data_IF_596964515214
#
_entry.id   IF_596964515214
#
_cell.length_a   1.000
_cell.length_b   1.000
_cell.length_c   1.000
_cell.angle_alpha   90.00
_cell.angle_beta   90.00
_cell.angle_gamma   90.00
#
_symmetry.space_group_name_H-M   'P 1'
#
loop_
_entity.id
_entity.type
_entity.pdbx_description
1 polymer ?
#
# COMPACT_ATOMS: atom_id res chain seq x y z
N UNK A 1 -21.20 4.88 -23.65
CA UNK A 1 -22.42 5.59 -24.49
C UNK A 1 -22.53 7.11 -23.94
N UNK A 2 -21.50 7.62 -22.97
CA UNK A 2 -21.76 9.21 -22.55
C UNK A 2 -20.46 9.60 -22.46
N UNK A 3 -20.14 9.96 -23.83
CA UNK A 3 -18.82 10.42 -24.20
C UNK A 3 -18.83 11.42 -23.55
N UNK A 4 -18.29 12.04 -22.53
CA UNK A 4 -18.35 13.46 -21.92
C UNK A 4 -16.80 14.20 -22.13
N UNK A 5 -16.94 14.28 -23.62
CA UNK A 5 -15.46 14.79 -24.22
C UNK A 5 -15.68 15.98 -24.07
N UNK A 6 -14.79 17.02 -25.01
CA UNK A 6 -14.56 18.83 -24.96
C UNK A 6 -15.74 18.74 -25.77
N UNK A 7 -16.14 18.34 -26.49
CA UNK A 7 -17.35 18.25 -27.57
C UNK A 7 -18.40 18.22 -27.11
N UNK A 8 -18.96 17.31 -26.47
CA UNK A 8 -20.21 17.42 -25.93
C UNK A 8 -19.85 18.35 -25.14
N UNK A 9 -19.43 19.10 -24.26
CA UNK A 9 -19.24 20.05 -23.42
C UNK A 9 -19.05 21.57 -23.99
N UNK A 10 -18.90 21.36 -25.44
CA UNK A 10 -19.20 22.71 -26.33
C UNK A 10 -20.46 22.77 -26.80
N UNK A 11 -21.17 21.23 -27.03
CA UNK A 11 -22.33 22.04 -27.85
C UNK A 11 -23.45 21.89 -26.38
N UNK A 12 -23.69 21.15 -25.22
CA UNK A 12 -24.09 22.01 -24.01
C UNK A 12 -23.47 23.09 -23.88
N UNK A 13 -23.13 23.65 -23.93
CA UNK A 13 -22.68 25.06 -23.73
C UNK A 13 -23.36 26.23 -24.63
N UNK A 14 -23.43 25.49 -25.84
CA UNK A 14 -24.13 26.16 -27.30
C UNK A 14 -25.62 26.33 -26.52
N UNK A 15 -26.14 25.01 -26.25
CA UNK A 15 -27.85 25.07 -26.22
C UNK A 15 -27.55 25.46 -25.37
N UNK A 16 -26.81 25.89 -24.02
CA UNK A 16 -27.07 27.00 -23.18
C UNK A 16 -26.96 28.38 -22.88
N UNK A 17 -26.69 28.52 -24.20
CA UNK A 17 -26.75 30.07 -24.69
C UNK A 17 -28.16 30.55 -25.52
N UNK A 18 -28.28 29.12 -25.90
CA UNK A 18 -29.78 29.96 -26.73
C UNK A 18 -30.45 29.76 -25.87
N UNK A 19 -30.65 28.73 -24.89
CA UNK A 19 -31.89 28.46 -24.00
C UNK A 19 -31.92 29.52 -22.88
N UNK A 20 -30.81 29.63 -22.24
CA UNK A 20 -30.76 31.05 -21.54
C UNK A 20 -30.10 32.05 -21.30
N UNK A 21 -29.70 32.37 -22.70
CA UNK A 21 -28.96 33.46 -23.28
C UNK A 21 -27.73 33.57 -23.07
N UNK A 22 -26.97 34.08 -23.93
CA UNK A 22 -25.45 34.63 -23.44
C UNK A 22 -25.32 35.86 -22.69
N UNK A 23 -26.40 36.62 -22.04
CA UNK A 23 -26.14 37.93 -21.38
C UNK A 23 -26.27 37.24 -19.69
N UNK A 24 -27.45 36.34 -19.66
CA UNK A 24 -27.40 35.21 -17.97
C UNK A 24 -26.81 34.34 -17.71
N UNK A 25 -26.12 33.73 -18.57
CA UNK A 25 -25.40 32.59 -18.27
C UNK A 25 -24.50 33.23 -17.06
N UNK A 26 -23.61 33.80 -17.38
CA UNK A 26 -22.63 34.97 -16.67
C UNK A 26 -23.16 35.03 -15.40
N UNK A 27 -24.27 36.00 -15.41
CA UNK A 27 -25.20 36.22 -14.51
C UNK A 27 -25.41 34.99 -13.74
N UNK A 28 -25.86 33.90 -13.92
CA UNK A 28 -26.16 32.51 -13.04
C UNK A 28 -24.67 32.08 -12.45
N UNK A 29 -23.88 31.97 -13.22
CA UNK A 29 -22.70 31.32 -12.58
C UNK A 29 -22.11 32.16 -11.61
N UNK A 30 -22.68 33.22 -11.49
CA UNK A 30 -21.74 34.53 -10.95
C UNK A 30 -23.14 33.92 -9.24
N UNK A 31 -23.91 33.86 -9.55
CA UNK A 31 -25.00 33.78 -8.18
C UNK A 31 -24.85 32.65 -7.90
N UNK A 32 -24.45 31.07 -8.49
CA UNK A 32 -24.52 30.01 -8.27
C UNK A 32 -23.24 29.87 -7.47
N UNK A 33 -21.62 30.65 -8.06
CA UNK A 33 -21.00 30.54 -7.43
C UNK A 33 -20.60 31.42 -5.65
N UNK A 34 -21.21 32.45 -5.60
CA UNK A 34 -21.97 33.13 -4.76
C UNK A 34 -22.58 32.30 -3.59
N UNK A 35 -23.44 31.25 -3.84
CA UNK A 35 -24.02 30.76 -3.14
C UNK A 35 -23.16 29.40 -2.49
N UNK A 36 -22.36 28.78 -4.03
CA UNK A 36 -21.35 28.03 -3.71
C UNK A 36 -19.87 28.30 -2.53
N UNK A 37 -19.90 29.21 -2.46
CA UNK A 37 -18.62 30.24 -1.98
C UNK A 37 -19.17 30.13 -0.83
N UNK A 38 -20.14 30.36 -0.55
CA UNK A 38 -20.80 30.60 1.01
C UNK A 38 -20.95 29.22 1.54
N UNK A 39 -21.42 28.21 1.22
CA UNK A 39 -21.47 26.96 1.65
C UNK A 39 -20.49 26.17 1.70
N UNK A 40 -19.20 26.70 0.66
CA UNK A 40 -17.99 25.88 1.12
C UNK A 40 -17.37 27.07 1.93
N UNK A 41 -17.70 27.76 2.47
CA UNK A 41 -16.98 28.88 3.90
C UNK A 41 -18.09 28.26 5.18
N UNK A 42 -19.36 28.06 4.98
CA UNK A 42 -20.23 27.55 6.46
C UNK A 42 -19.44 25.51 6.43
N UNK A 43 -18.87 25.13 5.59
CA UNK A 43 -18.72 23.53 5.39
C UNK A 43 -16.67 23.70 6.49
N UNK A 44 -16.41 24.60 5.82
CA UNK A 44 -15.15 24.65 6.74
C UNK A 44 -14.85 25.26 7.67
N UNK A 45 -15.52 26.18 8.38
CA UNK A 45 -16.29 25.84 9.76
C UNK A 45 -16.64 24.49 10.37
N UNK A 46 -17.51 24.45 9.83
CA UNK A 46 -18.67 22.90 10.21
C UNK A 46 -17.75 21.94 10.38
N UNK A 47 -16.46 21.75 9.50
CA UNK A 47 -15.13 21.19 9.56
C UNK A 47 -14.13 21.30 10.37
N UNK A 48 -13.97 22.28 10.81
CA UNK A 48 -13.39 22.65 12.21
C UNK A 48 -13.58 22.68 13.08
N UNK A 49 -15.03 23.16 13.48
CA UNK A 49 -15.75 22.97 14.78
C UNK A 49 -15.93 21.26 15.16
N UNK A 50 -16.11 20.77 14.06
CA UNK A 50 -15.86 18.99 14.03
C UNK A 50 -14.93 18.15 14.35
N UNK A 51 -13.59 18.56 13.74
CA UNK A 51 -12.60 18.43 14.14
C UNK A 51 -11.86 18.27 15.80
N UNK A 52 -12.54 20.14 16.11
CA UNK A 52 -12.36 20.17 17.53
C UNK A 52 -13.08 19.49 18.40
N UNK A 53 -13.98 18.87 18.11
CA UNK A 53 -15.36 18.21 19.31
C UNK A 53 -14.88 16.45 18.55
N UNK A 54 -14.42 16.67 17.71
CA UNK A 54 -13.80 15.06 17.69
C UNK A 54 -12.85 14.58 18.12
N UNK A 55 -11.58 15.41 18.93
CA UNK A 55 -10.90 15.61 19.18
C UNK A 55 -10.87 15.46 21.12
N UNK A 56 -11.77 16.31 21.27
CA UNK A 56 -11.97 16.35 23.03
C UNK A 56 -12.69 15.26 23.11
N UNK A 57 -13.77 14.54 22.36
CA UNK A 57 -14.49 13.59 22.67
C UNK A 57 -14.00 12.08 21.95
N UNK A 58 -12.50 11.87 21.93
CA UNK A 58 -12.02 10.74 21.72
C UNK A 58 -12.09 10.32 20.19
N UNK A 59 -12.89 10.78 19.33
CA UNK A 59 -13.40 9.86 18.18
C UNK A 59 -12.60 10.43 17.32
N UNK A 60 -11.26 10.49 17.50
CA UNK A 60 -10.67 11.00 15.93
C UNK A 60 -10.25 9.71 15.01
N UNK A 61 -9.94 8.45 15.15
CA UNK A 61 -10.27 7.64 14.47
C UNK A 61 -11.73 7.27 12.82
N UNK A 62 -12.68 7.59 13.96
CA UNK A 62 -13.71 7.93 13.16
C UNK A 62 -13.43 8.67 11.79
N UNK A 63 -12.77 9.91 12.07
CA UNK A 63 -12.64 10.96 11.24
C UNK A 63 -11.84 10.76 10.30
N UNK A 64 -10.83 9.89 11.32
CA UNK A 64 -9.70 9.30 10.45
C UNK A 64 -9.90 8.24 9.17
N UNK A 65 -11.07 7.47 9.44
CA UNK A 65 -11.64 6.61 8.87
C UNK A 65 -12.04 7.20 7.31
N UNK A 66 -13.27 8.43 7.94
CA UNK A 66 -14.52 8.63 6.91
C UNK A 66 -13.25 9.52 5.96
N UNK A 67 -12.45 10.37 6.17
CA UNK A 67 -11.49 10.98 5.36
C UNK A 67 -10.61 9.97 4.23
N UNK A 68 -10.07 8.71 4.92
CA UNK A 68 -9.63 7.42 4.18
C UNK A 68 -10.35 6.98 3.02
N UNK A 69 -11.48 6.90 3.93
CA UNK A 69 -12.79 6.48 2.57
C UNK A 69 -13.35 7.53 1.83
N UNK A 70 -13.28 8.97 1.98
CA UNK A 70 -13.48 9.52 0.87
C UNK A 70 -12.26 10.65 -0.03
N UNK A 71 -11.79 10.23 0.65
CA UNK A 71 -9.94 10.99 -0.29
C UNK A 71 -9.06 10.04 -0.48
N UNK A 72 -8.67 8.88 -0.20
CA UNK A 72 -7.57 7.98 -0.33
C UNK A 72 -6.43 8.36 -1.27
N UNK A 73 -6.34 8.90 -2.08
CA UNK A 73 -5.18 9.31 -2.59
C UNK A 73 -4.57 10.57 -2.06
N UNK A 74 -5.21 11.68 -1.12
CA UNK A 74 -4.96 12.50 -0.70
C UNK A 74 -4.05 12.23 0.79
N UNK A 75 -5.12 11.37 1.42
CA UNK A 75 -4.24 10.61 2.70
C UNK A 75 -2.91 10.19 2.71
N UNK A 76 -2.83 9.39 1.04
CA UNK A 76 -1.58 8.37 1.34
C UNK A 76 -0.75 9.39 0.65
N UNK A 77 -1.13 10.30 -0.18
CA UNK A 77 0.21 11.42 0.03
C UNK A 77 0.56 12.61 1.31
N UNK A 78 -0.47 12.42 2.23
CA UNK A 78 -0.46 13.10 3.76
C UNK A 78 0.76 11.99 4.08
N UNK A 79 0.71 10.72 4.18
CA UNK A 79 1.35 9.83 4.88
C UNK A 79 2.99 9.77 4.30
N UNK A 80 2.98 9.60 2.92
CA UNK A 80 4.09 10.20 2.05
C UNK A 80 4.96 11.89 2.62
N UNK A 81 4.36 12.51 2.36
CA UNK A 81 4.94 13.69 3.20
C UNK A 81 4.89 13.85 4.32
N UNK A 82 4.43 12.73 5.29
CA UNK A 82 5.23 13.52 7.21
C UNK A 82 6.15 11.84 7.17
N UNK A 83 6.57 10.95 6.40
CA UNK A 83 7.35 10.19 6.27
C UNK A 83 8.67 11.00 5.83
N UNK A 84 8.46 11.82 4.80
CA UNK A 84 9.11 12.54 3.91
C UNK A 84 9.89 13.32 5.53
N UNK A 85 8.84 14.26 5.61
CA UNK A 85 9.03 15.06 6.82
C UNK A 85 9.79 14.50 8.09
N UNK A 86 9.76 13.34 8.53
CA UNK A 86 10.30 12.63 9.17
C UNK A 86 11.75 12.25 8.95
N UNK A 87 12.14 11.92 7.53
CA UNK A 87 13.23 11.81 7.31
C UNK A 87 14.11 13.07 6.83
N UNK A 88 13.44 13.93 6.83
CA UNK A 88 14.26 15.53 6.46
C UNK A 88 14.50 16.50 7.63
N UNK A 89 13.42 15.95 8.98
CA UNK A 89 13.59 16.57 10.19
C UNK A 89 14.77 15.93 11.00
N UNK A 90 15.69 14.93 10.56
CA UNK A 90 16.64 14.35 11.26
C UNK A 90 17.71 15.33 11.38
N UNK A 91 17.79 16.23 13.06
CA UNK A 91 18.97 16.81 13.06
C UNK A 91 19.80 15.61 13.75
N UNK A 92 21.04 15.50 13.21
CA UNK A 92 21.79 14.63 13.50
C UNK A 92 22.62 14.31 14.69
N UNK A 93 22.60 16.13 15.28
CA UNK A 93 23.11 16.25 16.48
C UNK A 93 22.18 16.47 18.19
N UNK A 94 20.81 16.25 17.42
CA UNK A 94 19.85 15.96 18.67
C UNK A 94 20.06 14.48 19.76
N UNK A 95 20.05 14.36 20.53
CA UNK A 95 19.85 13.09 21.35
C UNK A 95 19.00 11.77 20.54
N UNK A 96 17.63 12.59 20.02
CA UNK A 96 16.93 11.53 19.36
C UNK A 96 17.64 11.22 18.33
N UNK A 97 18.59 11.88 17.72
CA UNK A 97 19.43 11.52 16.49
C UNK A 97 20.41 10.38 16.33
N UNK A 98 20.84 10.58 17.84
CA UNK A 98 22.00 9.72 18.31
C UNK A 98 21.28 8.19 18.61
N UNK A 99 19.89 8.33 19.27
CA UNK A 99 19.16 6.95 19.37
C UNK A 99 18.77 6.34 18.12
N UNK A 100 18.80 6.82 17.03
CA UNK A 100 18.12 6.66 16.02
C UNK A 100 19.22 6.22 14.95
N UNK A 101 20.08 6.59 15.28
CA UNK A 101 21.65 5.68 14.55
C UNK A 101 22.16 4.44 15.67
N UNK A 102 21.79 4.45 16.80
CA UNK A 102 22.01 2.92 17.70
C UNK A 102 20.96 2.13 17.12
N UNK A 103 20.07 2.95 17.16
CA UNK A 103 18.55 1.66 16.40
C UNK A 103 19.03 0.85 14.93
N UNK A 104 19.10 2.23 13.97
CA UNK A 104 19.63 1.56 12.78
C UNK A 104 21.15 0.35 13.06
N UNK A 105 21.97 0.63 14.08
CA UNK A 105 22.85 -0.31 14.05
C UNK A 105 22.48 -1.50 14.60
N UNK A 106 21.78 -1.29 15.17
CA UNK A 106 21.17 -2.61 16.04
C UNK A 106 20.14 -3.78 15.07
N UNK A 107 19.20 -2.97 14.50
CA UNK A 107 18.33 -3.20 13.50
C UNK A 107 19.68 -4.35 12.20
N UNK A 108 20.44 -3.41 11.83
CA UNK A 108 21.50 -4.25 10.72
C UNK A 108 22.27 -5.36 11.27
N UNK A 109 22.59 -5.05 12.86
CA UNK A 109 23.30 -6.47 13.46
C UNK A 109 22.50 -7.76 13.74
N UNK A 110 20.79 -7.18 14.11
CA UNK A 110 19.78 -8.17 13.88
C UNK A 110 19.76 -8.74 12.77
N UNK A 111 19.30 -8.22 11.22
CA UNK A 111 19.52 -9.08 10.44
C UNK A 111 20.47 -9.20 9.74
N UNK A 112 21.93 -8.82 9.65
CA UNK A 112 23.08 -9.83 9.86
C UNK A 112 22.82 -11.40 10.20
N UNK A 113 22.76 -11.15 11.43
CA UNK A 113 22.63 -12.42 12.57
C UNK A 113 21.63 -13.38 11.81
N UNK A 114 20.49 -12.96 11.65
CA UNK A 114 19.34 -13.42 11.07
C UNK A 114 19.68 -14.38 9.57
N UNK A 115 20.16 -13.16 8.99
CA UNK A 115 21.19 -13.81 7.85
C UNK A 115 21.76 -15.19 7.39
N UNK A 116 22.56 -14.73 8.40
CA UNK A 116 23.50 -15.66 8.55
C UNK A 116 22.92 -16.83 9.29
N UNK A 117 22.13 -17.43 10.15
CA UNK A 117 21.41 -18.40 10.61
C UNK A 117 20.62 -19.11 9.47
N UNK A 118 19.93 -18.23 8.55
CA UNK A 118 19.36 -18.57 7.67
C UNK A 118 20.47 -19.61 6.63
N UNK A 119 21.31 -18.72 6.14
CA UNK A 119 22.27 -19.43 5.43
C UNK A 119 22.86 -20.80 6.10
N UNK A 120 23.16 -21.06 7.26
CA UNK A 120 23.50 -22.09 7.81
C UNK A 120 22.53 -22.66 8.38
N UNK A 121 20.92 -22.63 7.86
CA UNK A 121 19.99 -23.66 8.23
C UNK A 121 19.79 -24.20 6.93
N UNK A 122 20.06 -23.59 5.35
CA UNK A 122 19.81 -24.31 4.29
C UNK A 122 21.33 -24.92 4.21
N UNK A 123 22.22 -24.21 4.50
CA UNK A 123 23.50 -25.75 4.29
C UNK A 123 22.99 -26.65 5.14
N UNK A 124 22.94 -27.11 6.07
CA UNK A 124 22.07 -27.93 6.89
C UNK A 124 21.38 -29.12 6.11
N UNK A 125 20.15 -27.81 5.61
CA UNK A 125 18.79 -28.83 4.78
C UNK A 125 19.64 -29.48 3.49
N UNK A 126 20.91 -28.73 2.70
CA UNK A 126 21.16 -29.28 1.64
C UNK A 126 22.10 -30.40 2.02
N UNK A 127 23.07 -30.42 3.41
CA UNK A 127 23.62 -31.49 3.28
C UNK A 127 22.74 -32.68 3.57
N UNK A 128 22.05 -32.54 4.63
CA UNK A 128 20.72 -33.74 4.85
C UNK A 128 20.27 -34.33 3.77
N UNK A 129 19.74 -33.48 2.51
CA UNK A 129 18.87 -34.32 0.96
C UNK A 129 20.12 -34.75 0.58
N UNK A 130 21.37 -34.10 0.66
CA UNK A 130 22.35 -34.97 -0.14
C UNK A 130 22.84 -36.35 0.66
N UNK A 131 23.11 -36.43 1.65
CA UNK A 131 23.11 -37.62 2.39
C UNK A 131 22.03 -38.83 2.52
N UNK A 132 20.19 -38.08 2.57
CA UNK A 132 19.30 -38.67 1.67
C UNK A 132 19.53 -39.39 0.66
N UNK A 133 19.89 -38.43 -0.23
CA UNK A 133 20.19 -38.74 -1.56
C UNK A 133 20.74 -39.58 -1.78
N UNK A 134 22.17 -40.01 -1.63
CA UNK A 134 23.74 -41.22 -1.70
C UNK A 134 22.89 -42.43 -0.42
N UNK A 135 21.80 -42.01 0.71
CA UNK A 135 21.66 -43.75 1.34
C UNK A 135 20.40 -44.01 0.20
N UNK A 136 19.38 -43.58 -0.92
CA UNK A 136 18.78 -43.94 -1.38
C UNK A 136 19.49 -44.42 -2.68
N UNK A 137 20.88 -43.80 -3.00
CA UNK A 137 21.46 -44.50 -4.36
C UNK A 137 22.05 -45.86 -3.88
N UNK A 138 22.56 -46.04 -2.83
CA UNK A 138 23.28 -46.91 -1.64
C UNK A 138 21.63 -47.96 -1.92
N UNK A 139 20.67 -47.73 -1.33
CA UNK A 139 19.46 -48.76 -1.41
C UNK A 139 18.90 -49.61 -3.01
N UNK A 140 19.25 -48.77 -3.79
CA UNK A 140 18.90 -49.08 -5.43
C UNK A 140 19.88 -49.96 -5.55
N UNK A 141 21.54 -49.84 -5.13
CA UNK A 141 22.40 -50.77 -5.17
C UNK A 141 22.64 -51.84 -4.98
N UNK A 142 21.89 -51.96 -3.52
CA UNK A 142 22.11 -52.97 -2.98
C UNK A 142 20.90 -54.14 -3.04
N UNK A 143 19.90 -53.48 -4.16
CA UNK A 143 18.81 -54.57 -4.44
C UNK A 143 19.51 -55.94 -5.21
N UNK A 144 19.70 -56.71 -4.85
CA UNK A 144 20.12 -57.70 -6.00
C UNK A 144 19.06 -58.52 -6.75
N UNK A 145 19.76 -58.34 -8.21
CA UNK A 145 19.13 -59.20 -8.91
C UNK A 145 18.56 -60.43 -8.26
N UNK A 146 17.03 -60.74 -8.30
CA UNK A 146 16.87 -61.80 -8.34
C UNK A 146 16.14 -62.25 -9.86
N UNK A 147 16.40 -63.71 -10.26
CA UNK A 147 16.74 -64.23 -11.02
C UNK A 147 16.20 -64.29 -12.51
N UNK A 148 16.59 -64.46 -13.61
CA UNK A 148 16.46 -64.92 -14.91
C UNK A 148 16.16 -66.52 -15.50
N UNK A 149 15.09 -66.72 -15.57
CA UNK A 149 14.42 -68.17 -16.37
C UNK A 149 15.30 -69.22 -15.84
N UNK A 150 14.48 -70.66 -15.83
CA UNK A 150 14.03 -71.68 -16.36
C UNK A 150 13.44 -72.60 -16.12
N UNK A 151 12.67 -73.47 -17.04
CA UNK A 151 11.48 -74.65 -17.49
C UNK A 151 11.06 -75.36 -16.55
N UNK A 152 9.84 -76.22 -16.44
CA UNK A 152 10.09 -77.12 -16.05
C UNK A 152 8.99 -77.71 -15.27
N UNK A 153 8.38 -78.66 -16.13
CA UNK A 153 7.84 -79.92 -15.78
C UNK A 153 6.17 -80.23 -15.20
N UNK A 154 5.73 -81.38 -16.02
CA UNK A 154 3.89 -81.97 -16.32
C UNK A 154 3.29 -82.37 -15.00
N UNK A 155 2.60 -82.43 -15.19
CA UNK A 155 0.85 -83.43 -15.04
C UNK A 155 -0.13 -83.14 -15.58
#
# INVERSE_FOLDING_TARGET
MFDLGFAELLVIGIVALIVVGPKDLPVLFRNVGRFMGKARGMAREFSRAMNEAADEAGVKDIQKTIRTATNPVNSAMDGVRDAAKSMTDFNPDSETGKLAKERDEARKKIEANAARAAADRKKREAEEAARKAEEMEKALAEEPKAPATDEGDKA
#
